data_IF_201132126867
#
_entry.id   IF_201132126867
#
_cell.length_a   1.000
_cell.length_b   1.000
_cell.length_c   1.000
_cell.angle_alpha   90.00
_cell.angle_beta   90.00
_cell.angle_gamma   90.00
#
_symmetry.space_group_name_H-M   'P 1'
#
loop_
_entity.id
_entity.type
_entity.pdbx_description
1 polymer ?
#
# COMPACT_ATOMS: atom_id res chain seq x y z
N UNK A 1 23.86 -16.56 26.19
CA UNK A 1 23.78 -17.40 25.36
C UNK A 1 25.12 -18.72 25.78
N UNK A 2 24.76 -19.92 25.80
CA UNK A 2 25.71 -21.00 26.19
C UNK A 2 25.98 -21.59 25.00
N UNK A 3 27.33 -21.99 24.53
CA UNK A 3 28.10 -22.46 23.55
C UNK A 3 27.31 -23.97 22.89
N UNK A 4 26.30 -24.55 23.35
CA UNK A 4 25.38 -25.69 22.83
C UNK A 4 24.48 -25.12 22.15
N UNK A 5 23.76 -24.04 22.34
CA UNK A 5 22.59 -23.15 21.26
C UNK A 5 23.40 -22.79 20.10
N UNK A 6 24.80 -21.55 20.57
CA UNK A 6 25.47 -21.78 19.37
C UNK A 6 25.68 -22.89 18.42
N UNK A 7 26.24 -23.84 19.10
CA UNK A 7 26.71 -24.60 17.75
C UNK A 7 25.69 -25.41 17.16
N UNK A 8 24.17 -25.86 17.87
CA UNK A 8 23.00 -26.19 17.62
C UNK A 8 22.39 -25.20 16.48
N UNK A 9 22.64 -24.45 16.62
CA UNK A 9 21.89 -23.08 15.72
C UNK A 9 22.73 -23.42 13.94
N UNK A 10 24.09 -22.95 14.17
CA UNK A 10 24.74 -22.99 13.27
C UNK A 10 24.61 -23.87 12.27
N UNK A 11 24.53 -25.66 13.11
CA UNK A 11 24.66 -26.52 12.38
C UNK A 11 23.30 -26.77 11.76
N UNK A 12 22.23 -26.25 12.04
CA UNK A 12 20.60 -26.21 11.95
C UNK A 12 20.70 -25.24 10.51
N UNK A 13 20.88 -23.70 10.80
CA UNK A 13 21.29 -23.58 9.24
C UNK A 13 22.11 -23.86 8.16
N UNK A 14 23.29 -24.73 8.44
CA UNK A 14 24.08 -25.13 7.71
C UNK A 14 23.48 -26.53 6.83
N UNK A 15 22.62 -27.14 7.76
CA UNK A 15 21.74 -28.51 7.45
C UNK A 15 20.57 -27.44 6.68
N UNK A 16 20.00 -26.79 6.48
CA UNK A 16 19.12 -26.17 5.77
C UNK A 16 19.81 -25.35 4.22
N UNK A 17 20.48 -24.68 4.15
CA UNK A 17 21.47 -24.26 3.28
C UNK A 17 21.97 -25.42 2.31
N UNK A 18 22.51 -26.34 3.03
CA UNK A 18 23.33 -27.72 1.82
C UNK A 18 22.58 -28.61 1.18
N UNK A 19 21.61 -28.76 1.99
CA UNK A 19 20.11 -29.96 2.02
C UNK A 19 19.47 -29.41 0.82
N UNK A 20 18.92 -30.58 -0.15
CA UNK A 20 17.81 -29.74 -1.14
C UNK A 20 16.14 -30.07 -0.70
N UNK A 21 16.46 -30.49 0.23
CA UNK A 21 14.89 -30.64 1.65
C UNK A 21 15.17 -30.31 2.68
N UNK A 22 13.90 -29.50 2.90
CA UNK A 22 13.62 -28.68 4.55
C UNK A 22 14.06 -29.75 5.68
N UNK A 23 14.66 -30.28 6.42
CA UNK A 23 14.85 -30.94 7.55
C UNK A 23 13.94 -30.25 8.92
N UNK A 24 12.80 -30.56 9.26
CA UNK A 24 11.93 -30.40 10.36
C UNK A 24 12.63 -29.93 11.27
N UNK A 25 13.47 -31.03 11.75
CA UNK A 25 14.23 -30.89 13.09
C UNK A 25 15.24 -29.33 13.21
N UNK A 26 15.88 -29.01 11.89
CA UNK A 26 16.27 -27.68 12.05
C UNK A 26 15.61 -26.47 11.71
N UNK A 27 14.33 -26.47 11.36
CA UNK A 27 13.50 -25.25 11.49
C UNK A 27 13.38 -25.46 12.94
N UNK A 28 13.07 -26.62 13.53
CA UNK A 28 12.23 -26.30 15.03
C UNK A 28 13.83 -25.75 15.82
N UNK A 29 14.98 -25.76 15.34
CA UNK A 29 16.15 -25.37 15.83
C UNK A 29 15.91 -24.02 15.77
N UNK A 30 15.70 -23.15 14.71
CA UNK A 30 15.99 -21.86 14.33
C UNK A 30 14.63 -20.95 14.94
N UNK A 31 13.39 -21.89 15.09
CA UNK A 31 12.12 -21.30 16.25
C UNK A 31 12.80 -21.27 17.53
N UNK A 32 13.13 -22.31 17.79
CA UNK A 32 13.62 -22.02 19.37
C UNK A 32 14.83 -20.98 19.90
N UNK A 33 15.68 -20.56 18.75
CA UNK A 33 16.56 -19.71 19.02
C UNK A 33 15.59 -18.04 19.00
N UNK A 34 14.58 -17.84 17.66
CA UNK A 34 13.69 -17.13 17.63
C UNK A 34 13.37 -16.63 19.08
N UNK A 35 12.73 -17.96 19.82
CA UNK A 35 12.08 -18.61 20.92
C UNK A 35 12.79 -17.48 22.17
N UNK A 36 13.88 -17.77 21.41
CA UNK A 36 15.49 -17.53 23.02
C UNK A 36 16.12 -15.75 23.36
N UNK A 37 15.63 -15.26 23.95
CA UNK A 37 16.04 -13.76 23.97
C UNK A 37 17.36 -13.65 24.50
N UNK A 38 17.99 -14.60 24.81
CA UNK A 38 19.78 -14.35 24.49
C UNK A 38 20.29 -14.53 23.48
N UNK A 39 19.67 -14.70 22.44
CA UNK A 39 20.19 -15.01 21.11
C UNK A 39 20.32 -13.43 20.20
N UNK A 40 20.59 -12.52 20.44
CA UNK A 40 20.23 -11.26 19.90
C UNK A 40 20.80 -10.91 18.55
N UNK A 41 20.23 -10.12 17.73
CA UNK A 41 20.16 -9.73 16.49
C UNK A 41 21.72 -9.72 16.08
N UNK A 42 22.47 -8.91 16.81
CA UNK A 42 24.08 -9.38 16.54
C UNK A 42 24.61 -10.37 16.31
N UNK A 43 23.83 -11.50 17.02
CA UNK A 43 24.39 -12.94 17.34
C UNK A 43 24.08 -13.20 16.10
N UNK A 44 22.87 -13.05 15.52
CA UNK A 44 22.31 -13.81 14.08
C UNK A 44 22.85 -13.17 13.05
N UNK A 45 23.26 -11.34 12.79
CA UNK A 45 23.61 -10.76 11.77
C UNK A 45 25.12 -11.41 11.92
N UNK A 46 25.63 -12.05 12.83
CA UNK A 46 27.01 -12.54 12.52
C UNK A 46 27.34 -13.65 12.55
N UNK A 47 26.43 -14.62 12.83
CA UNK A 47 26.21 -15.86 12.20
C UNK A 47 25.63 -16.11 10.70
N UNK A 48 25.02 -15.30 10.33
CA UNK A 48 24.74 -15.21 8.65
C UNK A 48 25.96 -14.78 7.94
N UNK A 49 26.87 -13.54 8.57
CA UNK A 49 27.92 -13.12 7.82
C UNK A 49 29.07 -13.95 8.04
N UNK A 50 29.04 -15.01 8.75
CA UNK A 50 29.98 -15.82 8.63
C UNK A 50 29.96 -16.88 7.89
N UNK A 51 28.31 -16.85 7.63
CA UNK A 51 28.39 -18.31 5.89
C UNK A 51 28.12 -17.18 5.12
N UNK A 52 28.78 -16.12 4.92
CA UNK A 52 29.26 -15.47 3.82
C UNK A 52 27.55 -14.45 3.29
N UNK A 53 26.58 -14.61 4.05
CA UNK A 53 25.67 -13.23 3.46
C UNK A 53 26.33 -11.96 3.21
N UNK A 54 26.96 -11.79 3.55
CA UNK A 54 27.44 -9.75 3.52
C UNK A 54 28.11 -10.24 2.14
N UNK A 55 29.37 -11.11 1.83
CA UNK A 55 29.80 -11.59 0.46
C UNK A 55 28.66 -11.36 -0.20
N UNK A 56 27.87 -12.27 -0.52
CA UNK A 56 26.84 -12.61 -1.07
C UNK A 56 25.95 -11.43 -1.70
N UNK A 57 25.77 -10.73 -0.50
CA UNK A 57 25.01 -9.64 -1.02
C UNK A 57 25.98 -8.34 -1.94
N UNK A 58 27.29 -8.01 -1.40
CA UNK A 58 27.95 -7.08 -2.31
C UNK A 58 28.49 -7.92 -3.36
N UNK A 59 28.77 -9.02 -3.96
CA UNK A 59 29.43 -9.51 -4.81
C UNK A 59 27.82 -9.88 -5.75
N UNK A 60 26.76 -9.86 -5.57
CA UNK A 60 25.25 -10.31 -5.95
C UNK A 60 25.70 -11.44 -6.53
N UNK A 61 25.92 -12.87 -5.53
CA UNK A 61 26.12 -14.23 -5.67
C UNK A 61 25.07 -14.89 -5.48
N UNK A 62 24.22 -16.06 -6.30
CA UNK A 62 22.97 -16.36 -6.35
C UNK A 62 23.28 -18.18 -6.24
N UNK A 63 23.67 -18.34 -5.43
CA UNK A 63 24.14 -19.93 -5.29
C UNK A 63 23.24 -20.81 -4.58
N UNK A 64 22.69 -21.80 -5.21
CA UNK A 64 21.78 -22.58 -4.25
C UNK A 64 21.57 -22.24 -2.82
N UNK A 65 22.87 -22.33 -1.90
CA UNK A 65 23.23 -22.22 -0.59
C UNK A 65 22.82 -20.79 -0.34
N UNK A 66 23.19 -19.99 -1.22
CA UNK A 66 23.12 -18.45 -0.56
C UNK A 66 21.60 -17.62 -0.85
N UNK A 67 21.49 -18.44 -1.69
CA UNK A 67 19.33 -18.15 -1.86
C UNK A 67 18.76 -18.58 -0.27
N UNK A 68 19.11 -19.85 -0.20
CA UNK A 68 18.51 -20.44 1.65
C UNK A 68 18.91 -19.24 2.11
N UNK A 69 20.37 -18.82 2.37
CA UNK A 69 20.48 -18.44 3.46
C UNK A 69 20.46 -17.05 3.58
N UNK A 70 20.32 -16.29 2.73
CA UNK A 70 19.41 -15.51 2.56
C UNK A 70 18.15 -15.35 2.88
N UNK A 71 17.24 -16.32 2.35
CA UNK A 71 15.90 -16.27 2.47
C UNK A 71 15.53 -16.41 3.79
N UNK A 72 16.55 -17.35 4.98
CA UNK A 72 16.42 -17.69 6.41
C UNK A 72 16.96 -16.14 6.83
N UNK A 73 17.81 -15.64 6.60
CA UNK A 73 18.29 -14.47 7.23
C UNK A 73 17.02 -13.43 7.29
N UNK A 74 16.52 -13.07 6.09
CA UNK A 74 15.30 -12.18 6.21
C UNK A 74 14.03 -12.84 6.93
N UNK A 75 13.78 -13.91 7.39
CA UNK A 75 12.95 -13.79 8.25
C UNK A 75 12.76 -14.09 9.74
N UNK A 76 14.55 -14.44 10.11
CA UNK A 76 14.18 -14.46 11.24
C UNK A 76 14.96 -12.76 11.82
N UNK A 77 15.39 -12.13 10.77
CA UNK A 77 16.07 -10.59 11.31
C UNK A 77 15.16 -9.68 10.48
N UNK A 78 14.22 -9.32 11.00
CA UNK A 78 13.54 -8.02 10.22
C UNK A 78 13.68 -7.09 9.53
N UNK A 79 14.89 -6.75 10.20
CA UNK A 79 15.50 -5.49 9.41
C UNK A 79 16.57 -5.91 8.02
N UNK A 80 16.14 -6.78 7.70
CA UNK A 80 17.07 -7.49 6.57
C UNK A 80 15.88 -8.11 5.38
N UNK A 81 15.08 -8.09 5.92
CA UNK A 81 14.22 -8.36 4.29
C UNK A 81 13.72 -7.07 3.52
N UNK A 82 14.04 -5.79 3.81
CA UNK A 82 14.66 -4.89 2.82
C UNK A 82 15.94 -5.30 1.40
N UNK A 83 16.61 -5.84 2.18
CA UNK A 83 18.06 -5.84 2.08
C UNK A 83 18.07 -7.28 0.76
N UNK A 84 17.29 -8.04 1.58
CA UNK A 84 16.94 -9.66 0.61
C UNK A 84 16.00 -9.11 -0.49
N UNK A 85 14.75 -8.24 -0.52
CA UNK A 85 14.41 -7.88 -1.37
C UNK A 85 15.07 -7.32 -2.26
N UNK A 86 15.90 -6.41 -1.89
CA UNK A 86 16.91 -5.60 -3.11
C UNK A 86 17.77 -6.61 -3.74
N UNK A 87 18.04 -7.51 -2.86
CA UNK A 87 19.21 -8.57 -3.53
C UNK A 87 18.46 -9.65 -4.37
N UNK A 88 17.42 -9.89 -4.39
CA UNK A 88 16.44 -10.65 -5.16
C UNK A 88 15.97 -10.41 -6.60
N UNK A 89 16.21 -8.86 -6.69
CA UNK A 89 15.78 -8.09 -7.58
C UNK A 89 14.76 -8.62 -8.39
N UNK A 90 13.68 -8.72 -7.97
CA UNK A 90 12.34 -9.09 -8.22
C UNK A 90 12.10 -7.70 -9.39
N UNK A 91 11.48 -8.26 -10.48
CA UNK A 91 11.43 -7.27 -11.67
C UNK A 91 9.74 -7.41 -11.85
N UNK A 92 9.00 -6.09 -11.68
CA UNK A 92 7.58 -5.98 -12.04
C UNK A 92 7.41 -6.80 -13.47
N UNK A 93 6.07 -7.34 -13.33
CA UNK A 93 5.59 -7.79 -14.41
C UNK A 93 6.49 -8.81 -15.61
N UNK A 94 7.52 -9.61 -14.64
CA UNK A 94 7.95 -10.78 -15.70
C UNK A 94 8.02 -11.97 -14.29
N UNK A 95 8.01 -13.02 -15.09
CA UNK A 95 7.84 -14.81 -14.26
C UNK A 95 9.43 -14.27 -13.48
N UNK A 96 9.30 -15.39 -12.70
CA UNK A 96 10.60 -15.39 -11.21
C UNK A 96 11.93 -15.99 -12.30
N UNK A 97 12.62 -15.57 -11.91
CA UNK A 97 13.88 -16.29 -12.55
C UNK A 97 13.94 -17.55 -11.30
N UNK A 98 15.38 -18.42 -11.70
CA UNK A 98 15.74 -19.30 -11.46
C UNK A 98 16.07 -19.31 -9.72
N UNK A 99 16.45 -18.10 -9.44
CA UNK A 99 16.76 -17.81 -8.18
C UNK A 99 15.79 -17.71 -6.93
N UNK A 100 14.82 -16.69 -7.94
CA UNK A 100 13.26 -16.67 -6.87
C UNK A 100 13.01 -17.43 -7.21
N UNK A 101 12.40 -18.31 -7.91
CA UNK A 101 11.98 -20.23 -8.19
C UNK A 101 12.56 -21.05 -6.84
N UNK A 102 13.89 -20.84 -6.60
CA UNK A 102 14.39 -21.52 -5.91
C UNK A 102 14.30 -20.99 -4.18
N UNK A 103 14.04 -19.72 -4.14
CA UNK A 103 13.78 -19.26 -2.40
C UNK A 103 12.16 -19.76 -2.80
N UNK A 104 11.46 -19.30 -3.40
CA UNK A 104 9.58 -19.53 -3.39
C UNK A 104 9.42 -21.53 -3.34
N UNK A 105 10.43 -22.18 -3.76
CA UNK A 105 10.36 -23.60 -3.16
C UNK A 105 10.87 -24.09 -1.68
N UNK A 106 12.05 -23.22 -1.45
CA UNK A 106 12.05 -23.37 -0.14
C UNK A 106 11.36 -23.18 0.85
N UNK A 107 10.70 -21.56 0.54
CA UNK A 107 9.69 -21.05 1.77
C UNK A 107 8.66 -21.93 1.70
N UNK A 108 7.83 -22.33 0.81
CA UNK A 108 6.83 -23.22 0.78
C UNK A 108 6.99 -24.48 1.02
N UNK A 109 8.30 -25.22 1.21
CA UNK A 109 8.65 -26.40 2.19
C UNK A 109 8.87 -25.91 3.51
N UNK A 110 9.20 -24.65 3.64
CA UNK A 110 9.66 -24.42 5.15
C UNK A 110 7.96 -23.67 5.86
N UNK A 111 6.95 -23.45 5.25
CA UNK A 111 5.80 -22.96 5.70
C UNK A 111 5.17 -23.69 6.88
N UNK A 112 5.19 -24.83 6.69
CA UNK A 112 4.57 -26.17 7.19
C UNK A 112 5.53 -26.12 8.78
N UNK A 113 6.21 -25.89 9.18
CA UNK A 113 7.00 -25.63 10.23
C UNK A 113 7.37 -24.66 10.86
N UNK A 114 6.66 -23.02 10.29
CA UNK A 114 7.06 -21.96 11.34
C UNK A 114 5.67 -21.36 12.32
N UNK A 115 6.21 -21.28 13.48
CA UNK A 115 4.95 -20.77 14.23
C UNK A 115 4.98 -18.99 14.42
N UNK A 116 3.98 -18.61 15.25
CA UNK A 116 3.52 -17.47 15.36
C UNK A 116 4.64 -16.60 15.61
N UNK A 117 5.41 -17.08 15.97
CA UNK A 117 6.53 -16.15 16.49
C UNK A 117 7.52 -15.42 15.37
N UNK A 118 7.89 -16.26 14.09
CA UNK A 118 8.50 -16.39 12.75
C UNK A 118 7.73 -15.82 12.00
N UNK A 119 6.46 -15.48 11.87
CA UNK A 119 5.26 -14.75 11.09
C UNK A 119 5.41 -13.02 12.11
N UNK A 120 5.30 -13.18 13.18
CA UNK A 120 5.37 -11.66 13.91
C UNK A 120 6.46 -11.36 13.26
N UNK A 121 7.90 -11.92 12.85
CA UNK A 121 9.10 -11.55 12.90
C UNK A 121 8.81 -10.60 11.36
N UNK A 122 8.74 -11.68 10.03
CA UNK A 122 8.24 -11.65 9.09
C UNK A 122 7.36 -10.16 8.92
N UNK A 123 6.10 -10.23 9.57
CA UNK A 123 5.07 -9.14 9.67
C UNK A 123 6.17 -7.97 10.17
N UNK A 124 6.81 -7.59 11.04
CA UNK A 124 7.74 -6.63 11.38
C UNK A 124 8.34 -6.26 10.34
N UNK A 125 9.34 -7.22 9.55
CA UNK A 125 9.75 -7.07 8.16
C UNK A 125 8.69 -6.36 7.08
N UNK A 126 7.52 -6.93 7.15
CA UNK A 126 6.66 -6.13 6.27
C UNK A 126 6.70 -4.45 6.69
N UNK A 127 6.17 -4.38 8.14
CA UNK A 127 6.26 -2.98 8.40
C UNK A 127 7.61 -2.03 7.86
N UNK A 128 8.58 -2.64 7.91
CA UNK A 128 10.11 -1.99 7.14
C UNK A 128 9.97 -1.77 5.97
N UNK A 129 9.62 -2.11 4.94
CA UNK A 129 8.93 -2.46 3.77
C UNK A 129 8.16 -1.44 3.75
N UNK A 130 6.76 -1.14 4.51
CA UNK A 130 5.72 -0.42 4.12
C UNK A 130 6.39 1.31 4.58
N UNK A 131 7.31 1.18 5.17
CA UNK A 131 7.71 2.55 5.83
C UNK A 131 9.18 2.44 4.32
N UNK A 132 9.70 1.97 3.89
CA UNK A 132 10.04 2.30 2.46
C UNK A 132 9.43 2.45 1.43
N UNK A 133 8.24 1.91 1.05
CA UNK A 133 7.79 2.48 0.60
C UNK A 133 7.16 4.19 0.35
N UNK A 134 6.73 3.87 2.03
CA UNK A 134 6.07 5.66 1.87
C UNK A 134 7.41 6.58 1.66
N UNK A 135 8.46 6.18 2.29
CA UNK A 135 9.94 6.99 1.82
C UNK A 135 10.38 6.68 0.29
N UNK A 136 9.45 6.29 -0.37
CA UNK A 136 9.50 6.41 -2.22
C UNK A 136 11.08 5.67 -2.37
N UNK A 137 10.96 4.91 -1.45
CA UNK A 137 12.83 4.12 -1.48
C UNK A 137 12.73 2.54 -2.48
N UNK A 138 11.18 1.92 -2.29
CA UNK A 138 10.92 1.24 -3.02
C UNK A 138 9.69 1.43 -3.45
N UNK A 139 9.38 0.71 -5.30
CA UNK A 139 7.68 1.12 -5.72
C UNK A 139 6.76 0.79 -5.19
N UNK A 140 5.56 0.92 -5.26
CA UNK A 140 4.31 0.01 -5.45
C UNK A 140 4.54 -1.47 -6.08
N UNK A 141 4.96 -1.39 -7.47
CA UNK A 141 4.76 -1.83 -8.23
C UNK A 141 5.97 -3.45 -7.48
N UNK A 142 7.10 -3.18 -7.14
CA UNK A 142 8.18 -4.24 -6.43
C UNK A 142 7.51 -5.15 -5.49
N UNK A 143 7.20 -4.44 -4.58
CA UNK A 143 6.37 -4.57 -3.84
C UNK A 143 5.52 -5.67 -3.79
N UNK A 144 4.25 -5.33 -4.79
CA UNK A 144 3.15 -6.13 -5.60
C UNK A 144 3.53 -7.44 -5.86
N UNK A 145 4.56 -7.22 -6.54
CA UNK A 145 4.95 -8.50 -7.20
C UNK A 145 6.03 -9.42 -6.10
N UNK A 146 6.13 -8.94 -5.19
CA UNK A 146 6.81 -9.98 -4.22
C UNK A 146 5.84 -10.28 -3.27
N UNK A 147 4.76 -9.23 -2.94
CA UNK A 147 3.64 -10.21 -2.30
C UNK A 147 2.56 -10.96 -3.09
N UNK A 148 3.06 -11.13 -4.30
CA UNK A 148 1.91 -11.96 -5.32
C UNK A 148 2.53 -13.53 -5.58
N UNK A 149 3.36 -13.38 -5.04
CA UNK A 149 4.14 -14.57 -5.16
C UNK A 149 3.35 -15.25 -4.16
N UNK A 150 2.34 -16.36 -5.10
CA UNK A 150 1.67 -17.42 -4.41
C UNK A 150 1.96 -18.68 -3.65
N UNK A 151 2.29 -18.92 -2.67
CA UNK A 151 2.73 -20.34 -1.71
C UNK A 151 3.89 -19.42 -1.45
N UNK A 152 4.47 -18.33 -1.15
CA UNK A 152 5.32 -17.71 -0.68
C UNK A 152 4.81 -17.54 1.20
N UNK A 153 5.72 -17.58 2.08
CA UNK A 153 5.83 -17.16 3.37
C UNK A 153 5.38 -15.61 3.61
N UNK A 154 6.08 -15.13 2.52
CA UNK A 154 6.21 -13.03 2.45
C UNK A 154 4.22 -12.79 2.09
N UNK A 155 4.07 -13.68 0.99
CA UNK A 155 2.23 -13.38 0.83
C UNK A 155 1.66 -13.80 1.80
N UNK A 156 1.83 -15.05 2.42
CA UNK A 156 1.19 -15.60 3.64
C UNK A 156 1.18 -14.48 4.59
N UNK A 157 2.26 -14.19 5.26
CA UNK A 157 2.61 -13.15 6.04
C UNK A 157 2.01 -11.77 5.89
N UNK A 158 2.00 -11.15 4.29
CA UNK A 158 1.13 -10.14 3.92
C UNK A 158 -0.15 -10.13 4.06
N UNK A 159 -1.05 -11.72 4.00
CA UNK A 159 -2.74 -11.82 4.25
C UNK A 159 -2.74 -11.30 5.64
N UNK A 160 -1.79 -11.73 6.90
CA UNK A 160 -2.34 -11.22 7.95
C UNK A 160 -1.97 -9.85 8.54
N UNK A 161 -1.06 -9.77 7.66
CA UNK A 161 -0.81 -7.72 7.63
C UNK A 161 -2.07 -7.06 7.27
N UNK A 162 -2.71 -7.51 6.47
CA UNK A 162 -3.81 -6.85 5.72
C UNK A 162 -4.78 -7.36 6.59
N UNK A 163 -5.32 -8.22 7.37
CA UNK A 163 -5.97 -8.95 8.45
C UNK A 163 -5.54 -7.91 9.81
N UNK A 164 -4.94 -7.73 10.20
CA UNK A 164 -4.35 -6.51 11.03
C UNK A 164 -4.81 -5.01 10.69
N UNK A 165 -4.13 -4.65 9.27
CA UNK A 165 -4.33 -2.71 9.20
C UNK A 165 -5.84 -2.93 8.75
N UNK A 166 -6.61 -3.72 8.70
CA UNK A 166 -8.23 -3.93 8.51
C UNK A 166 -9.37 -4.27 9.65
N UNK A 167 -8.53 -4.89 10.68
CA UNK A 167 -9.32 -4.95 11.79
C UNK A 167 -9.07 -3.58 12.51
N UNK A 168 -8.04 -2.95 12.42
CA UNK A 168 -7.54 -1.55 13.19
C UNK A 168 -8.16 -0.06 12.70
N UNK A 169 -8.28 -0.27 11.20
CA UNK A 169 -9.47 0.77 10.58
C UNK A 169 -10.41 0.47 11.00
N UNK A 170 -10.71 -0.44 11.45
CA UNK A 170 -12.48 -0.93 12.15
C UNK A 170 -12.90 -0.45 13.64
N UNK A 171 -11.89 -0.42 14.27
CA UNK A 171 -11.81 -0.35 16.12
C UNK A 171 -11.58 0.75 15.92
N UNK A 172 -10.49 1.56 15.30
CA UNK A 172 -10.04 2.88 15.12
C UNK A 172 -9.85 3.48 13.82
N UNK A 173 -10.77 3.97 13.10
CA UNK A 173 -10.87 4.18 12.14
C UNK A 173 -9.76 5.69 11.13
N UNK A 174 -9.31 6.42 12.56
CA UNK A 174 -8.22 7.71 12.29
C UNK A 174 -6.97 6.65 12.42
N UNK A 175 -5.83 7.57 12.24
CA UNK A 175 -4.81 7.29 11.33
C UNK A 175 -4.18 6.82 12.99
N UNK A 176 -4.14 7.01 14.08
CA UNK A 176 -3.68 7.12 15.33
C UNK A 176 -3.29 5.53 15.36
N UNK A 177 -4.01 4.24 14.72
CA UNK A 177 -3.24 2.72 14.77
C UNK A 177 -2.20 2.46 13.62
N UNK A 178 -2.22 3.16 12.30
CA UNK A 178 -1.53 3.20 11.64
C UNK A 178 0.09 4.02 12.12
N UNK A 179 -0.38 5.31 12.95
CA UNK A 179 0.81 5.95 13.47
C UNK A 179 1.27 5.29 14.49
N UNK A 180 0.30 4.67 15.75
CA UNK A 180 1.15 3.45 16.32
C UNK A 180 2.04 2.86 15.94
N UNK A 181 1.60 1.57 14.95
CA UNK A 181 2.40 0.75 14.71
C UNK A 181 3.60 1.37 13.81
N UNK A 182 3.16 2.86 13.32
CA UNK A 182 4.63 3.10 12.45
C UNK A 182 5.28 4.42 13.30
N UNK A 183 5.10 5.00 14.30
CA UNK A 183 4.86 6.30 14.97
C UNK A 183 6.42 5.39 16.09
N UNK A 184 6.93 4.11 16.13
CA UNK A 184 8.09 4.03 16.80
C UNK A 184 9.13 4.57 15.57
N UNK A 185 8.60 5.39 14.52
CA UNK A 185 9.69 5.93 14.10
C UNK A 185 9.03 7.83 13.70
N UNK A 186 8.80 8.16 14.93
CA UNK A 186 8.83 10.05 15.28
C UNK A 186 8.59 11.17 14.30
N UNK A 187 8.91 11.01 12.98
CA UNK A 187 9.34 11.97 11.96
C UNK A 187 8.16 11.58 10.73
N UNK A 188 7.04 10.65 11.39
CA UNK A 188 5.42 10.03 10.25
C UNK A 188 4.47 11.01 10.59
N UNK A 189 4.33 11.15 12.22
CA UNK A 189 3.42 11.98 12.59
C UNK A 189 3.18 13.79 12.48
N UNK A 190 4.38 13.86 12.50
CA UNK A 190 4.79 15.53 11.89
C UNK A 190 4.14 15.85 10.44
N UNK A 191 4.08 14.84 9.79
CA UNK A 191 3.96 14.94 8.15
C UNK A 191 2.29 14.83 7.88
N UNK A 192 1.61 14.44 8.51
CA UNK A 192 0.41 14.03 8.14
C UNK A 192 -0.56 15.42 8.26
N UNK A 193 -0.20 16.59 8.92
CA UNK A 193 -0.75 17.78 8.88
C UNK A 193 -0.65 18.67 7.31
N UNK A 194 0.48 17.85 6.59
CA UNK A 194 0.44 18.97 5.62
C UNK A 194 1.24 18.64 4.36
N UNK A 195 1.28 17.23 4.14
CA UNK A 195 1.32 16.43 3.23
C UNK A 195 0.46 15.44 2.49
N UNK A 196 -0.84 16.12 1.49
CA UNK A 196 -2.01 15.79 0.96
C UNK A 196 -1.26 14.58 -0.53
N UNK A 197 -0.19 13.72 -0.13
CA UNK A 197 0.57 12.60 -0.71
C UNK A 197 1.25 11.94 0.12
N UNK A 198 1.37 11.70 0.63
CA UNK A 198 2.27 11.00 2.06
C UNK A 198 1.93 9.25 1.57
N UNK A 199 0.48 9.11 1.85
CA UNK A 199 0.16 8.06 1.40
C UNK A 199 -0.24 7.00 -0.17
N UNK A 200 -0.19 7.95 -0.59
CA UNK A 200 -0.68 7.96 -1.86
C UNK A 200 0.44 6.46 -2.78
N UNK A 201 1.39 6.32 -2.20
CA UNK A 201 2.64 4.89 -2.44
C UNK A 201 1.85 3.98 -2.11
N UNK A 202 1.20 3.81 -0.93
CA UNK A 202 -0.16 2.44 0.09
C UNK A 202 -0.97 2.46 -0.64
N UNK A 203 -1.65 3.97 -1.09
CA UNK A 203 -2.67 3.28 -1.66
C UNK A 203 -2.98 2.75 -3.78
N UNK A 204 -1.62 2.91 -3.92
CA UNK A 204 -1.05 2.21 -5.47
C UNK A 204 -0.69 1.01 -5.09
N UNK A 205 -0.20 0.74 -3.71
CA UNK A 205 0.05 -0.88 -3.65
C UNK A 205 -1.10 -1.69 -3.81
N UNK A 206 -2.21 -1.20 -2.68
CA UNK A 206 -3.48 -2.12 -2.43
C UNK A 206 -4.18 -2.05 -3.61
N UNK A 207 -4.30 -1.18 -3.97
CA UNK A 207 -4.21 -1.36 -5.73
C UNK A 207 -4.16 -2.40 -6.80
N UNK A 208 -3.33 -2.46 -6.82
CA UNK A 208 -2.44 -3.19 -7.55
C UNK A 208 -2.53 -5.02 -6.70
N UNK A 209 -2.58 -4.75 -5.38
CA UNK A 209 -2.77 -6.25 -4.88
C UNK A 209 -4.26 -6.85 -4.54
N UNK A 210 -5.48 -5.95 -5.34
CA UNK A 210 -6.54 -6.23 -5.07
C UNK A 210 -7.16 -6.26 -4.39
N UNK A 211 -6.55 -5.11 -2.79
CA UNK A 211 -7.23 -4.51 -1.75
C UNK A 211 -7.78 -3.18 -1.88
N UNK A 212 -8.71 -3.39 -2.36
CA UNK A 212 -9.67 -2.04 -2.83
C UNK A 212 -9.97 -1.34 -2.01
N UNK A 213 -10.99 -1.82 -0.45
CA UNK A 213 -11.07 -1.27 0.74
C UNK A 213 -9.76 -0.30 0.85
N UNK A 214 -8.96 -0.84 1.32
CA UNK A 214 -7.41 -0.81 1.62
C UNK A 214 -7.02 0.63 0.88
N UNK A 215 -6.87 0.69 -0.62
CA UNK A 215 -6.87 0.86 -1.87
C UNK A 215 -7.70 2.72 -1.54
N UNK A 216 -9.17 2.24 -1.12
CA UNK A 216 -9.99 3.47 -1.14
C UNK A 216 -9.50 4.34 0.22
N UNK A 217 -9.39 3.81 1.13
CA UNK A 217 -8.95 4.12 2.47
C UNK A 217 -7.92 5.42 2.23
N UNK A 218 -6.78 4.95 1.81
CA UNK A 218 -5.26 5.62 1.14
C UNK A 218 -5.57 6.32 0.39
N UNK A 219 -6.37 6.40 -0.69
CA UNK A 219 -6.50 7.74 -1.75
C UNK A 219 -7.40 8.64 -1.06
N UNK A 220 -8.41 8.22 -0.40
CA UNK A 220 -9.10 9.61 0.21
C UNK A 220 -8.42 10.43 1.30
N UNK A 221 -7.15 9.49 2.05
CA UNK A 221 -6.52 10.21 2.87
C UNK A 221 -4.95 11.08 2.44
N UNK A 222 -5.06 10.33 1.21
CA UNK A 222 -3.65 10.97 0.48
C UNK A 222 -4.16 12.11 -0.64
N UNK A 223 -5.18 11.68 -1.45
CA UNK A 223 -5.61 13.15 -2.26
C UNK A 223 -6.86 13.37 -2.22
N UNK A 224 -7.79 13.27 -1.16
CA UNK A 224 -9.06 13.72 -1.03
C UNK A 224 -10.21 13.01 -1.95
N UNK A 225 -9.93 12.30 -2.99
CA UNK A 225 -10.63 11.72 -3.80
C UNK A 225 -10.44 10.33 -4.45
N UNK A 226 -11.06 9.20 -4.42
CA UNK A 226 -10.71 7.51 -4.22
C UNK A 226 -11.24 8.02 -6.31
N UNK A 227 -10.23 7.00 -7.16
CA UNK A 227 -10.53 6.64 -8.48
C UNK A 227 -11.86 6.15 -8.61
N UNK A 228 -12.84 6.21 -9.85
CA UNK A 228 -13.73 5.54 -10.13
C UNK A 228 -13.69 4.02 -10.10
N UNK A 229 -12.66 3.74 -11.03
CA UNK A 229 -12.16 2.18 -10.85
C UNK A 229 -12.02 1.15 -9.58
N UNK A 230 -12.00 1.55 -8.71
CA UNK A 230 -11.47 1.48 -7.32
C UNK A 230 -12.78 1.19 -6.97
N UNK A 231 -13.54 2.20 -6.60
CA UNK A 231 -14.99 2.07 -5.93
C UNK A 231 -15.69 0.96 -6.56
N UNK A 232 -15.62 0.73 -8.26
CA UNK A 232 -16.23 0.42 -8.77
C UNK A 232 -16.54 -1.35 -8.10
N UNK A 233 -15.02 -1.89 -7.79
CA UNK A 233 -14.56 -3.20 -7.41
C UNK A 233 -14.58 -3.51 -5.70
N UNK A 234 -14.87 -2.90 -5.16
CA UNK A 234 -15.38 -2.71 -3.56
C UNK A 234 -16.39 -3.25 -3.49
N UNK A 235 -16.49 -4.61 -3.46
CA UNK A 235 -17.99 -5.07 -2.90
C UNK A 235 -18.49 -4.63 -1.52
N UNK A 236 -19.68 -4.17 -1.95
CA UNK A 236 -20.67 -3.21 -0.60
C UNK A 236 -21.19 -4.51 -0.18
N UNK A 237 -20.59 -5.14 0.99
CA UNK A 237 -20.78 -5.65 1.90
C UNK A 237 -21.91 -4.89 3.03
N UNK A 238 -23.07 -5.56 3.43
CA UNK A 238 -24.21 -4.57 4.68
C UNK A 238 -23.05 -3.85 5.49
N UNK A 239 -21.83 -3.91 5.87
CA UNK A 239 -20.97 -3.07 6.67
C UNK A 239 -20.62 -1.92 6.00
N UNK A 240 -20.62 -1.77 4.44
CA UNK A 240 -20.87 -0.40 3.80
C UNK A 240 -22.10 0.15 3.48
N UNK A 241 -22.36 1.23 4.75
CA UNK A 241 -23.45 2.05 4.70
C UNK A 241 -23.91 2.61 3.77
N UNK A 242 -25.11 2.84 2.59
CA UNK A 242 -25.27 3.25 1.58
C UNK A 242 -26.40 4.30 2.54
N UNK A 243 -26.39 4.88 2.99
CA UNK A 243 -27.40 6.16 2.83
C UNK A 243 -27.67 6.87 1.15
N UNK A 244 -28.87 6.93 1.15
CA UNK A 244 -29.59 7.09 -0.55
C UNK A 244 -29.10 8.81 -0.56
N UNK A 245 -28.76 9.52 0.25
CA UNK A 245 -27.84 10.80 0.19
C UNK A 245 -26.24 11.50 0.40
N UNK A 246 -25.65 10.26 1.59
CA UNK A 246 -24.57 10.25 2.14
C UNK A 246 -23.20 9.79 1.61
N UNK A 247 -23.32 9.17 0.58
CA UNK A 247 -21.52 8.68 -0.26
C UNK A 247 -21.54 7.33 0.87
N UNK A 248 -19.98 6.86 0.10
CA UNK A 248 -19.61 5.67 0.68
C UNK A 248 -18.91 5.99 1.61
N UNK A 249 -19.09 5.09 2.79
CA UNK A 249 -18.40 5.39 4.17
C UNK A 249 -17.11 3.72 4.37
N UNK A 250 -15.98 3.91 4.11
CA UNK A 250 -14.94 3.08 4.48
C UNK A 250 -13.83 3.18 5.78
N UNK A 251 -14.18 2.27 6.61
CA UNK A 251 -13.39 2.46 7.81
C UNK A 251 -13.45 3.90 8.58
N UNK A 252 -15.58 4.38 8.25
CA UNK A 252 -15.15 5.24 9.73
C UNK A 252 -15.14 6.88 8.26
N UNK A 253 -14.73 6.86 7.11
CA UNK A 253 -14.05 7.88 6.23
C UNK A 253 -15.31 7.74 5.49
N UNK A 254 -15.78 9.51 5.13
CA UNK A 254 -16.63 9.70 3.82
C UNK A 254 -15.52 9.37 2.26
N UNK A 255 -15.71 8.65 1.39
CA UNK A 255 -15.32 7.79 0.32
C UNK A 255 -16.08 9.47 -0.85
N UNK A 256 -14.78 11.02 -1.35
CA UNK A 256 -15.12 11.23 -2.01
C UNK A 256 -14.63 10.81 -3.65
N UNK A 257 -15.73 10.37 -4.05
CA UNK A 257 -15.25 9.78 -5.69
C UNK A 257 -14.45 10.75 -6.82
N UNK A 258 -13.76 10.59 -7.02
CA UNK A 258 -12.86 11.17 -8.30
C UNK A 258 -13.95 11.24 -9.44
N UNK A 259 -14.03 12.32 -9.85
CA UNK A 259 -14.58 13.01 -10.76
C UNK A 259 -14.05 12.44 -12.13
N UNK A 260 -14.69 12.18 -13.18
CA UNK A 260 -13.83 11.66 -14.75
C UNK A 260 -14.26 12.67 -15.69
N UNK A 261 -13.11 12.36 -16.65
CA UNK A 261 -12.98 13.37 -17.63
C UNK A 261 -14.35 13.90 -18.22
N UNK A 262 -14.88 12.62 -18.07
CA UNK A 262 -16.29 13.52 -18.91
C UNK A 262 -17.38 13.99 -18.20
N UNK A 263 -17.59 13.51 -16.85
CA UNK A 263 -18.28 14.61 -15.82
C UNK A 263 -17.51 15.91 -15.87
N UNK A 264 -16.40 16.27 -15.67
CA UNK A 264 -15.90 17.29 -15.12
C UNK A 264 -15.77 18.51 -16.63
N UNK A 265 -16.05 17.74 -17.67
CA UNK A 265 -16.44 18.45 -18.93
C UNK A 265 -17.57 18.58 -19.18
N UNK A 266 -18.52 17.53 -18.69
CA UNK A 266 -20.60 17.87 -18.75
C UNK A 266 -20.34 19.37 -17.36
N UNK A 267 -19.81 19.33 -16.65
CA UNK A 267 -20.08 20.52 -15.45
C UNK A 267 -19.46 21.74 -16.43
N UNK A 268 -18.08 21.72 -17.11
CA UNK A 268 -17.83 22.75 -17.40
C UNK A 268 -19.11 23.73 -19.02
N UNK A 269 -19.67 22.09 -19.13
CA UNK A 269 -20.31 22.42 -20.04
C UNK A 269 -22.02 23.17 -19.59
N UNK A 270 -22.02 22.65 -18.50
CA UNK A 270 -23.02 23.03 -18.03
C UNK A 270 -22.78 25.11 -17.94
N UNK A 271 -21.82 25.06 -16.94
CA UNK A 271 -21.51 26.54 -16.14
C UNK A 271 -21.42 27.30 -18.09
N UNK A 272 -20.85 27.10 -18.82
CA UNK A 272 -21.03 27.41 -19.81
C UNK A 272 -22.32 27.52 -20.60
N UNK A 273 -23.29 27.00 -20.57
CA UNK A 273 -24.82 26.84 -20.81
C UNK A 273 -25.42 28.11 -20.03
N UNK A 274 -25.02 27.98 -18.25
CA UNK A 274 -25.54 28.69 -17.54
C UNK A 274 -25.04 30.48 -18.20
N UNK A 275 -23.76 29.96 -18.31
CA UNK A 275 -22.91 31.55 -18.83
C UNK A 275 -23.62 32.36 -20.07
N UNK A 276 -23.88 31.64 -21.22
CA UNK A 276 -24.61 31.58 -22.44
C UNK A 276 -25.97 32.19 -21.95
N UNK A 277 -26.82 31.70 -21.23
CA UNK A 277 -27.87 31.76 -20.45
C UNK A 277 -28.81 33.39 -19.86
N UNK A 278 -27.61 33.27 -19.23
CA UNK A 278 -27.60 35.37 -18.23
C UNK A 278 -26.96 35.98 -19.96
N UNK A 279 -26.40 35.62 -20.47
CA UNK A 279 -26.07 36.38 -21.27
C UNK A 279 -26.81 36.70 -22.20
N UNK A 280 -27.76 35.51 -22.74
CA UNK A 280 -29.02 36.11 -24.09
C UNK A 280 -30.01 36.35 -23.00
N UNK A 281 -30.34 36.23 -21.90
CA UNK A 281 -31.25 36.88 -20.67
C UNK A 281 -31.43 38.62 -20.72
N UNK A 282 -29.88 38.72 -20.36
CA UNK A 282 -29.13 40.07 -20.23
C UNK A 282 -29.58 40.82 -22.06
N UNK A 283 -29.22 40.01 -22.59
CA UNK A 283 -29.29 41.07 -24.20
C UNK A 283 -30.83 41.41 -24.36
N UNK A 284 -31.66 40.23 -24.65
CA UNK A 284 -32.96 40.67 -24.54
C UNK A 284 -33.69 41.48 -23.45
N UNK A 285 -33.50 41.55 -22.52
CA UNK A 285 -33.66 42.82 -21.43
C UNK A 285 -33.41 44.04 -22.14
N UNK A 286 -32.23 44.07 -22.46
CA UNK A 286 -31.26 45.44 -22.87
C UNK A 286 -32.07 45.51 -24.17
N UNK A 287 -32.84 44.78 -25.15
CA UNK A 287 -33.54 45.24 -26.67
C UNK A 287 -34.86 45.84 -26.23
N UNK A 288 -35.34 44.53 -25.06
CA UNK A 288 -36.63 45.10 -24.49
C UNK A 288 -36.89 46.59 -24.07
N UNK A 289 -36.23 46.95 -22.95
CA UNK A 289 -35.91 48.32 -22.82
C UNK A 289 -35.09 49.38 -24.03
N UNK A 290 -34.99 49.28 -24.75
CA UNK A 290 -34.68 49.97 -26.38
C UNK A 290 -35.88 50.05 -26.89
N UNK A 291 -36.39 49.13 -27.49
CA UNK A 291 -37.65 49.02 -27.84
C UNK A 291 -39.12 49.86 -27.10
N UNK A 292 -38.88 49.53 -26.02
CA UNK A 292 -39.78 50.57 -25.08
C UNK A 292 -39.66 52.05 -24.95
N UNK A 293 -38.37 52.52 -24.92
CA UNK A 293 -38.10 53.96 -24.75
C UNK A 293 -38.29 54.62 -26.06
N UNK A 294 -38.12 53.32 -27.62
CA UNK A 294 -38.34 53.96 -28.88
C UNK A 294 -40.48 54.35 -29.13
N UNK A 295 -40.38 52.95 -28.29
CA UNK A 295 -42.16 53.04 -28.10
C UNK A 295 -42.92 54.36 -27.52
N UNK A 296 -41.93 54.71 -26.02
CA UNK A 296 -41.97 55.48 -25.39
C UNK A 296 -42.82 57.64 -26.18
N UNK A 297 -41.20 57.40 -26.72
CA UNK A 297 -40.61 58.69 -27.94
C UNK A 297 -41.62 58.97 -28.63
N UNK A 298 -42.42 57.86 -29.70
CA UNK A 298 -42.91 57.64 -30.36
C UNK A 298 -44.58 58.31 -30.24
N UNK A 299 -45.01 57.64 -28.92
CA UNK A 299 -45.99 57.94 -28.20
C UNK A 299 -46.44 59.35 -28.04
N UNK A 300 -45.10 60.08 -27.40
CA UNK A 300 -44.54 61.60 -26.60
C UNK A 300 -44.76 62.59 -28.34
N UNK A 301 -44.04 62.17 -29.57
CA UNK A 301 -44.54 62.93 -30.14
C UNK A 301 -45.47 63.03 -30.90
N UNK A 302 -46.22 61.69 -30.61
CA UNK A 302 -47.71 61.46 -31.52
C UNK A 302 -48.65 62.37 -30.89
N UNK A 303 -49.00 62.49 -29.32
CA UNK A 303 -49.19 63.27 -28.30
C UNK A 303 -49.26 65.03 -28.83
N UNK A 304 -47.83 65.27 -28.93
CA UNK A 304 -47.34 66.57 -28.91
C UNK A 304 -48.13 67.27 -30.44
N UNK A 305 -48.18 66.70 -31.80
CA UNK A 305 -48.63 66.95 -33.23
C UNK A 305 -49.62 66.82 -33.19
N UNK A 306 -50.96 66.27 -31.63
CA UNK A 306 -52.29 66.17 -31.88
C UNK A 306 -52.55 67.46 -31.06
N UNK A 307 -51.82 68.22 -30.01
CA UNK A 307 -51.92 69.53 -29.67
C UNK A 307 -51.79 70.62 -30.71
#
# INVERSE_FOLDING_TARGET
MNSQTQTSLKLAIRKLIHSSQVKPEAVEEIVKAVENEQVTDEYWENLFNNEGADIGIKEKIYSPQMVRLMTIRAMVLPETLPQFLAWLNIQPGKKPDENQMMSLGFQSQMSAYLNELIKEEIIQGIDLLMIKLLKKQITPEILASFFQMEGSIWNVCYQDYVKIINHGLNVTPKSEMLNSRMDNLSDISNNLSNNLTYYYPMAKLFELLAEYKLAAYFYQVSCGEVPQNILSKISLDPQTYKDRDSGIIIYGLYITRKATKIELMSMQMIELMIYIKHGIIYWYGKIFNLLKSLFLAIIAITITLIK
#
